data_IF_771342920326
#
_entry.id   IF_771342920326
#
_cell.length_a   1.000
_cell.length_b   1.000
_cell.length_c   1.000
_cell.angle_alpha   90.00
_cell.angle_beta   90.00
_cell.angle_gamma   90.00
#
_symmetry.space_group_name_H-M   'P 1'
#
loop_
_entity.id
_entity.type
_entity.pdbx_description
1 polymer ?
#
# COMPACT_ATOMS: atom_id res chain seq x y z
N UNK A 1 16.83 4.04 6.77
CA UNK A 1 18.18 3.98 5.91
C UNK A 1 19.19 5.16 5.90
N UNK A 2 20.29 5.28 6.60
CA UNK A 2 21.23 6.38 6.54
C UNK A 2 21.03 7.30 6.92
N UNK A 3 19.66 7.81 7.87
CA UNK A 3 19.56 9.33 8.11
C UNK A 3 18.21 9.80 7.17
N UNK A 4 18.43 9.58 5.57
CA UNK A 4 17.89 10.11 4.54
C UNK A 4 16.50 9.32 4.08
N UNK A 5 16.14 8.16 3.90
CA UNK A 5 15.17 7.46 3.77
C UNK A 5 14.56 6.54 4.60
N UNK A 6 13.15 6.49 4.96
CA UNK A 6 12.38 6.31 5.76
C UNK A 6 11.43 4.16 5.15
N UNK A 7 11.85 3.68 4.04
CA UNK A 7 11.40 2.56 3.51
C UNK A 7 12.52 2.45 2.98
N UNK A 8 12.19 0.53 3.13
CA UNK A 8 13.36 -0.36 3.03
C UNK A 8 12.70 -1.46 1.47
N UNK A 9 11.98 -0.89 1.20
CA UNK A 9 11.84 -1.48 -0.60
C UNK A 9 10.79 -0.40 -1.50
N UNK A 10 11.79 0.20 -2.61
CA UNK A 10 11.19 0.62 -3.46
C UNK A 10 11.82 0.27 -4.90
N UNK A 11 10.91 0.75 -5.84
CA UNK A 11 11.38 0.87 -7.28
C UNK A 11 12.51 2.06 -7.91
N UNK A 12 13.05 2.22 -8.00
CA UNK A 12 14.26 3.38 -8.39
C UNK A 12 15.25 3.18 -7.08
N UNK A 13 15.91 4.43 -6.64
CA UNK A 13 16.59 4.20 -5.54
C UNK A 13 18.16 3.76 -5.96
N UNK A 14 18.67 3.82 -7.08
CA UNK A 14 19.28 3.60 -7.62
C UNK A 14 21.08 3.28 -7.12
N UNK A 15 20.89 4.56 -6.46
CA UNK A 15 22.14 4.91 -5.24
C UNK A 15 22.67 3.66 -4.03
N UNK A 16 21.21 3.40 -3.62
CA UNK A 16 20.88 2.04 -2.56
C UNK A 16 21.48 0.62 -3.22
N UNK A 17 21.85 0.55 -3.74
CA UNK A 17 21.81 -0.70 -5.46
C UNK A 17 22.67 -0.76 -5.86
N UNK A 18 23.96 -0.20 -5.50
CA UNK A 18 25.54 -0.62 -6.17
C UNK A 18 26.28 -1.19 -5.32
N UNK A 19 25.96 -2.23 -4.42
CA UNK A 19 27.10 -3.17 -3.62
C UNK A 19 27.15 -4.40 -5.23
N UNK A 20 28.33 -4.63 -5.50
CA UNK A 20 28.24 -5.39 -6.36
C UNK A 20 29.19 -7.23 -5.60
N UNK A 21 28.89 -6.78 -4.63
CA UNK A 21 28.37 -8.27 -3.78
C UNK A 21 27.57 -9.03 -3.48
N UNK A 22 26.53 -7.75 -3.18
CA UNK A 22 25.14 -8.72 -3.19
C UNK A 22 24.21 -9.13 -4.60
N UNK A 23 23.49 -9.92 -4.33
CA UNK A 23 22.17 -10.17 -5.67
C UNK A 23 21.10 -8.42 -5.36
N UNK A 24 20.21 -8.49 -6.46
CA UNK A 24 19.36 -7.09 -6.79
C UNK A 24 18.40 -7.29 -5.61
N UNK A 25 18.43 -8.70 -5.04
CA UNK A 25 17.41 -8.36 -3.55
C UNK A 25 18.03 -8.18 -2.35
N UNK A 26 19.20 -8.29 -2.45
CA UNK A 26 19.91 -8.48 -0.71
C UNK A 26 20.48 -6.62 -0.41
N UNK A 27 20.40 -5.60 -2.05
CA UNK A 27 20.98 -4.45 -2.03
C UNK A 27 19.73 -3.96 -0.28
N UNK A 28 20.40 -2.57 0.02
CA UNK A 28 20.32 -1.86 0.97
C UNK A 28 18.66 -1.46 1.07
N UNK A 29 17.85 -1.17 -0.28
CA UNK A 29 17.08 -1.00 -0.30
C UNK A 29 16.56 -2.30 -1.77
N UNK A 30 15.74 -3.13 -1.59
CA UNK A 30 15.08 -3.69 -2.66
C UNK A 30 14.20 -3.37 -3.12
N UNK A 31 13.84 -3.48 -4.41
CA UNK A 31 12.78 -3.84 -5.32
C UNK A 31 11.53 -5.15 -5.29
N UNK A 32 12.12 -5.90 -4.70
CA UNK A 32 11.25 -7.77 -4.66
C UNK A 32 10.25 -6.70 -4.11
N UNK A 33 8.68 -7.30 -4.25
CA UNK A 33 7.82 -6.85 -3.68
C UNK A 33 7.14 -8.43 -3.25
N UNK A 34 6.67 -7.87 -2.07
CA UNK A 34 5.49 -9.41 -1.03
C UNK A 34 4.45 -9.48 -2.12
N UNK A 35 4.38 -11.09 -2.18
CA UNK A 35 2.95 -11.08 -3.21
C UNK A 35 2.17 -11.93 -2.50
N UNK A 36 0.62 -11.85 -2.32
CA UNK A 36 -0.15 -12.38 -1.75
C UNK A 36 -1.25 -12.47 -2.78
N UNK A 37 -1.57 -13.97 -3.18
CA UNK A 37 -3.11 -14.63 -3.92
C UNK A 37 -4.17 -14.85 -2.77
N UNK A 38 -4.87 -14.44 -2.76
CA UNK A 38 -6.50 -13.97 -2.30
C UNK A 38 -7.25 -14.75 -3.51
N UNK A 39 -8.22 -15.72 -3.21
CA UNK A 39 -9.26 -15.75 -3.58
C UNK A 39 -10.40 -15.27 -3.21
N UNK A 40 -11.17 -14.40 -4.37
CA UNK A 40 -12.37 -13.76 -4.01
C UNK A 40 -13.20 -14.53 -3.94
N UNK A 41 -14.55 -14.13 -2.81
CA UNK A 41 -15.34 -15.23 -2.45
C UNK A 41 -16.58 -14.25 -2.52
N UNK A 42 -17.60 -14.68 -2.38
CA UNK A 42 -18.72 -13.85 -2.47
C UNK A 42 -19.34 -12.69 -0.82
N UNK A 43 -18.45 -13.06 -0.19
CA UNK A 43 -18.78 -12.35 1.03
C UNK A 43 -17.73 -10.87 0.73
N UNK A 44 -16.62 -10.96 -0.09
CA UNK A 44 -15.99 -9.81 -0.31
C UNK A 44 -16.48 -8.81 -1.09
N UNK A 45 -16.45 -7.57 -0.47
CA UNK A 45 -17.19 -6.58 -0.94
C UNK A 45 -16.70 -5.18 -1.73
N UNK A 46 -15.68 -4.74 -1.19
CA UNK A 46 -14.57 -3.84 -1.78
C UNK A 46 -13.11 -4.16 -1.05
N UNK A 47 -12.08 -3.45 -2.11
CA UNK A 47 -10.64 -3.28 -1.82
C UNK A 47 -10.43 -1.93 -1.57
N UNK A 48 -9.48 -1.83 -0.53
CA UNK A 48 -8.95 -0.15 -0.81
C UNK A 48 -7.50 0.02 -0.76
N UNK A 49 -6.71 0.92 -1.61
CA UNK A 49 -5.76 1.35 -1.65
C UNK A 49 -5.29 2.27 -1.76
N UNK A 50 -4.08 2.96 -0.44
CA UNK A 50 -4.09 3.53 -0.46
C UNK A 50 -2.67 3.65 0.22
N UNK A 51 -1.62 5.40 0.19
CA UNK A 51 -0.80 5.34 0.60
C UNK A 51 -0.32 5.21 1.87
N UNK A 52 0.59 5.75 2.60
CA UNK A 52 0.60 5.71 4.41
C UNK A 52 0.19 7.08 4.74
N UNK A 53 -0.12 7.83 4.06
CA UNK A 53 -0.77 9.34 4.16
C UNK A 53 -2.12 8.82 4.98
N UNK A 54 -3.13 7.65 4.50
CA UNK A 54 -4.01 7.47 4.99
C UNK A 54 -3.95 7.11 6.36
N UNK A 55 -3.10 5.59 6.59
CA UNK A 55 -2.77 4.54 7.48
C UNK A 55 -2.07 4.97 8.54
N UNK A 56 -1.21 5.98 8.06
CA UNK A 56 -0.53 6.86 9.33
C UNK A 56 -1.65 7.20 10.24
N UNK A 57 -2.87 7.63 9.91
CA UNK A 57 -4.06 8.23 10.77
C UNK A 57 -5.18 7.57 11.38
N UNK A 58 -5.49 6.61 10.23
CA UNK A 58 -6.87 5.62 10.28
C UNK A 58 -6.10 4.04 10.42
N UNK A 59 -6.84 3.10 11.17
CA UNK A 59 -6.97 2.58 10.96
C UNK A 59 -7.67 1.46 10.18
N UNK A 60 -7.29 0.66 9.42
CA UNK A 60 -8.40 -0.27 8.67
C UNK A 60 -9.15 -0.55 8.77
N UNK A 61 -9.86 -0.58 9.49
CA UNK A 61 -11.34 -0.93 10.94
C UNK A 61 -12.19 0.47 10.75
N UNK A 62 -11.17 1.81 10.56
CA UNK A 62 -11.97 3.28 10.78
C UNK A 62 -11.94 3.31 9.42
N UNK A 63 -11.36 3.00 8.06
CA UNK A 63 -11.86 3.59 6.62
C UNK A 63 -12.73 2.54 5.95
N UNK A 64 -13.28 1.41 6.81
CA UNK A 64 -14.36 0.34 6.41
C UNK A 64 -15.55 0.72 6.51
N UNK A 65 -15.30 1.47 8.09
CA UNK A 65 -16.18 1.89 8.72
C UNK A 65 -16.90 3.27 7.59
N UNK A 66 -15.62 4.25 7.74
CA UNK A 66 -16.27 5.27 6.34
C UNK A 66 -16.67 5.00 5.10
N UNK A 67 -15.90 4.25 4.66
CA UNK A 67 -16.55 3.76 3.20
C UNK A 67 -17.72 3.22 2.73
N UNK A 68 -17.58 2.02 3.95
CA UNK A 68 -18.95 1.26 3.78
C UNK A 68 -20.24 1.48 4.00
N UNK A 69 -20.69 2.49 4.31
CA UNK A 69 -22.31 3.20 4.70
C UNK A 69 -22.30 4.02 3.01
N UNK A 70 -21.54 4.78 2.71
CA UNK A 70 -21.41 5.36 1.66
C UNK A 70 -21.32 4.71 0.71
N UNK A 71 -20.73 3.16 -0.02
CA UNK A 71 -21.11 2.29 -0.62
C UNK A 71 -22.65 2.31 -0.85
N UNK A 72 -23.18 1.39 0.56
CA UNK A 72 -24.20 0.98 0.76
C UNK A 72 -25.32 1.86 0.34
N UNK A 73 -25.15 3.42 0.22
CA UNK A 73 -26.18 4.11 0.05
C UNK A 73 -26.41 4.58 -1.58
N UNK A 74 -25.52 4.16 -2.01
CA UNK A 74 -25.10 4.23 -3.24
C UNK A 74 -25.57 5.98 -4.40
N UNK A 75 -25.39 6.82 -3.21
CA UNK A 75 -25.74 8.45 -3.47
C UNK A 75 -24.53 9.21 -3.75
N UNK A 76 -23.49 8.94 -3.47
CA UNK A 76 -21.84 9.00 -3.96
C UNK A 76 -21.16 8.54 -4.91
N UNK A 77 -20.47 9.23 -5.99
CA UNK A 77 -19.35 8.11 -6.92
C UNK A 77 -18.17 7.76 -6.10
N UNK A 78 -17.80 7.03 -6.28
CA UNK A 78 -16.66 6.37 -5.48
C UNK A 78 -15.58 7.40 -6.03
N UNK A 79 -14.97 8.03 -6.68
CA UNK A 79 -14.41 9.04 -7.02
C UNK A 79 -15.06 10.35 -5.56
N UNK A 80 -16.01 10.66 -5.19
CA UNK A 80 -16.21 11.60 -3.91
C UNK A 80 -15.85 11.18 -2.43
N UNK A 81 -15.96 9.50 -2.66
CA UNK A 81 -15.68 8.87 -1.63
C UNK A 81 -13.66 8.46 -1.47
N UNK A 82 -13.36 8.79 -2.34
CA UNK A 82 -11.92 8.26 -2.50
C UNK A 82 -10.96 10.01 -2.58
N UNK A 83 -12.10 11.04 -2.93
CA UNK A 83 -11.66 12.46 -2.15
C UNK A 83 -11.47 13.01 -1.02
#
# INVERSE_FOLDING_TARGET
INGGLNLSRAIGDHSYKQNKELNAQEQMITALPDVKKLTIEEKDQFMVLACDGIWNFMTSQDVCDFILPRLVEGRERLSQICE
#
